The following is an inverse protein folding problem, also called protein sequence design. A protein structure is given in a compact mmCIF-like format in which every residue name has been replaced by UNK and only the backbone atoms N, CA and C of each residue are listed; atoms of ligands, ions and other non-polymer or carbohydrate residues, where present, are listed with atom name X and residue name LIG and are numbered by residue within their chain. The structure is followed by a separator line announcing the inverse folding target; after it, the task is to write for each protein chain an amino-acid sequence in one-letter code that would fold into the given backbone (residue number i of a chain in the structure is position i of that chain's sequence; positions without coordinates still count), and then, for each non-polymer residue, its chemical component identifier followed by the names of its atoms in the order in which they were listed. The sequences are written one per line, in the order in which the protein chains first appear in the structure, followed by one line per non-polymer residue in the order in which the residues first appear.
data_IF_975646898415
#
_entry.id   IF_975646898415
#
_cell.length_a   1.000
_cell.length_b   1.000
_cell.length_c   1.000
_cell.angle_alpha   90.00
_cell.angle_beta   90.00
_cell.angle_gamma   90.00
#
_symmetry.space_group_name_H-M   'P 1'
#
loop_
_entity.id
_entity.type
_entity.pdbx_description
1 polymer ?
#
# COMPACT_ATOMS: atom_id res chain seq x y z
N UNK A 1 0.85 -4.03 -7.71
CA UNK A 1 0.29 -5.55 -8.23
C UNK A 1 -1.10 -5.03 -6.50
N UNK A 2 -2.00 -5.83 -6.60
CA UNK A 2 -2.47 -5.76 -5.21
C UNK A 2 -3.11 -7.19 -5.38
N UNK A 3 -2.94 -8.46 -4.30
CA UNK A 3 -3.08 -9.33 -3.81
C UNK A 3 -4.70 -9.54 -3.54
N UNK A 4 -5.20 -10.79 -3.60
CA UNK A 4 -5.98 -11.42 -3.12
C UNK A 4 -5.99 -12.11 -1.53
N UNK A 5 -7.22 -12.93 -1.10
CA UNK A 5 -6.55 -13.85 -0.45
C UNK A 5 -6.27 -15.45 -0.83
N UNK A 6 -6.71 -15.59 -2.28
CA UNK A 6 -6.98 -16.56 -2.84
C UNK A 6 -5.34 -17.38 -3.01
N UNK A 7 -5.13 -18.04 -3.48
CA UNK A 7 -3.65 -19.49 -3.79
C UNK A 7 -2.93 -19.02 -2.77
N UNK A 8 -2.85 -19.42 -1.35
CA UNK A 8 -2.03 -19.41 -0.51
C UNK A 8 -2.00 -20.82 0.39
N UNK A 9 -1.39 -21.06 1.15
CA UNK A 9 -1.42 -22.29 2.42
C UNK A 9 -1.87 -21.90 3.93
N UNK A 10 -2.11 -21.09 3.74
CA UNK A 10 -2.81 -20.56 5.20
C UNK A 10 -4.19 -21.33 5.42
N UNK A 11 -4.02 -21.68 6.93
CA UNK A 11 -5.41 -22.33 7.37
C UNK A 11 -6.14 -21.22 8.01
N UNK A 12 -7.80 -21.53 8.05
CA UNK A 12 -8.91 -20.76 8.59
C UNK A 12 -8.38 -20.71 10.03
N UNK A 13 -8.28 -19.35 10.36
CA UNK A 13 -9.06 -17.74 9.52
C UNK A 13 -8.47 -17.29 8.43
N UNK A 14 -7.47 -17.40 8.18
CA UNK A 14 -6.24 -17.03 7.30
C UNK A 14 -6.17 -17.24 6.11
N UNK A 15 -6.61 -18.09 5.71
CA UNK A 15 -7.19 -18.75 4.50
C UNK A 15 -7.47 -17.77 3.47
N UNK A 16 -6.74 -17.75 2.24
CA UNK A 16 -5.22 -19.29 1.65
C UNK A 16 -3.97 -18.20 1.89
N UNK A 17 -4.40 -16.84 1.57
CA UNK A 17 -2.97 -16.47 1.20
C UNK A 17 -2.52 -14.96 2.02
N UNK A 18 -2.64 -15.33 3.39
CA UNK A 18 -2.26 -14.19 4.26
C UNK A 18 -1.08 -13.99 4.32
N UNK A 19 -0.11 -12.70 4.32
CA UNK A 19 0.78 -12.09 4.21
C UNK A 19 0.99 -11.37 5.72
N UNK A 20 0.13 -11.52 6.75
CA UNK A 20 0.81 -10.91 7.68
C UNK A 20 0.68 -11.42 8.78
N UNK A 21 1.94 -11.11 9.53
CA UNK A 21 3.23 -11.92 10.58
C UNK A 21 2.67 -11.44 11.90
N UNK A 22 1.53 -10.69 12.17
CA UNK A 22 1.27 -10.01 13.81
C UNK A 22 -0.37 -10.46 13.61
N UNK A 23 -0.75 -11.54 13.00
CA UNK A 23 -2.26 -11.89 13.17
C UNK A 23 -1.94 -13.00 13.78
N UNK A 24 -1.03 -13.84 14.54
CA UNK A 24 -1.38 -15.04 14.84
C UNK A 24 -1.62 -16.27 13.61
N UNK A 25 -1.26 -16.14 12.96
CA UNK A 25 -0.85 -17.49 11.71
C UNK A 25 0.12 -18.13 11.98
N UNK A 26 0.40 -19.06 11.21
CA UNK A 26 1.37 -20.25 11.10
C UNK A 26 2.56 -19.54 10.65
N UNK A 27 3.62 -19.08 11.29
CA UNK A 27 4.69 -18.09 10.53
C UNK A 27 5.66 -19.25 9.11
N UNK A 28 5.02 -20.53 9.62
CA UNK A 28 5.72 -20.88 8.13
C UNK A 28 4.92 -20.95 6.91
N UNK A 29 3.28 -20.68 7.29
CA UNK A 29 2.56 -20.38 6.27
C UNK A 29 2.66 -18.66 5.79
N UNK A 30 2.83 -18.17 6.49
CA UNK A 30 3.04 -16.68 6.49
C UNK A 30 4.55 -16.48 5.29
N UNK A 31 5.68 -17.26 5.75
CA UNK A 31 6.66 -17.32 5.35
C UNK A 31 6.69 -18.03 3.64
N UNK A 32 6.24 -19.07 3.47
CA UNK A 32 5.60 -19.53 2.37
C UNK A 32 4.44 -18.94 1.17
N UNK A 33 3.87 -18.46 1.87
CA UNK A 33 3.31 -17.09 1.10
C UNK A 33 3.57 -16.18 0.63
N UNK A 34 5.02 -15.77 1.23
CA UNK A 34 5.89 -14.81 1.18
C UNK A 34 6.58 -14.74 0.17
N UNK A 35 7.02 -16.20 -0.15
CA UNK A 35 7.93 -16.63 -0.83
C UNK A 35 7.41 -16.85 -2.21
N UNK A 36 5.91 -16.78 -2.19
CA UNK A 36 4.52 -17.38 -3.34
C UNK A 36 5.03 -16.42 -4.29
N UNK A 37 4.69 -14.62 -3.00
CA UNK A 37 4.70 -13.94 -3.91
C UNK A 37 5.75 -13.19 -4.45
N UNK A 38 6.87 -13.22 -3.77
CA UNK A 38 8.30 -12.69 -4.68
C UNK A 38 8.31 -13.35 -5.82
N UNK A 39 8.72 -14.27 -5.75
CA UNK A 39 8.51 -15.14 -7.31
C UNK A 39 7.62 -15.02 -7.98
N UNK A 40 6.15 -14.35 -7.76
CA UNK A 40 4.71 -14.06 -8.95
C UNK A 40 5.55 -12.88 -9.70
N UNK A 41 6.39 -12.30 -8.79
CA UNK A 41 6.56 -10.39 -9.07
C UNK A 41 8.35 -10.63 -9.78
N UNK A 42 8.61 -11.77 -9.53
CA UNK A 42 10.76 -12.22 -9.84
C UNK A 42 11.57 -11.35 -9.78
N UNK A 43 11.22 -11.45 -7.61
CA UNK A 43 12.07 -10.93 -7.19
C UNK A 43 12.06 -12.05 -5.92
N UNK A 44 13.69 -11.42 -5.27
CA UNK A 44 14.22 -12.68 -4.23
C UNK A 44 13.15 -12.08 -2.85
N UNK A 45 12.76 -12.75 -1.91
CA UNK A 45 12.37 -12.29 -1.02
C UNK A 45 12.59 -11.32 -0.20
N UNK A 46 14.04 -10.87 0.14
CA UNK A 46 14.71 -9.77 0.54
C UNK A 46 14.31 -8.47 -0.21
N UNK A 47 13.77 -8.58 -1.25
CA UNK A 47 13.45 -7.55 -2.18
C UNK A 47 12.09 -7.56 -2.38
N UNK A 48 11.95 -7.93 -1.25
CA UNK A 48 9.89 -7.51 -0.87
C UNK A 48 10.40 -7.10 0.80
N UNK A 49 10.32 -5.23 0.27
CA UNK A 49 10.28 -4.53 1.88
C UNK A 49 9.34 -4.87 2.37
N UNK A 50 9.28 -5.19 3.39
CA UNK A 50 7.86 -5.11 4.45
C UNK A 50 7.88 -4.32 5.73
N UNK A 51 6.98 -3.52 6.27
CA UNK A 51 6.83 -2.61 7.37
C UNK A 51 5.88 -3.27 9.05
N UNK A 52 6.27 -3.12 9.78
CA UNK A 52 5.73 -3.00 10.67
C UNK A 52 4.79 -1.97 11.10
N UNK A 53 3.47 -2.12 10.88
CA UNK A 53 2.85 -0.68 10.59
C UNK A 53 1.49 -0.47 12.11
N UNK A 54 1.95 0.58 12.34
CA UNK A 54 1.97 0.93 13.69
C UNK A 54 0.11 2.08 13.55
N UNK A 55 0.19 2.08 12.56
CA UNK A 55 -1.50 3.26 12.74
C UNK A 55 -0.75 5.02 12.74
N UNK A 56 0.90 5.47 12.49
CA UNK A 56 1.21 6.25 12.34
C UNK A 56 0.96 6.93 11.56
N UNK A 57 2.59 8.06 11.25
CA UNK A 57 2.89 8.67 10.12
C UNK A 57 4.25 9.03 9.80
N UNK A 58 4.75 7.89 10.24
CA UNK A 58 6.43 7.38 9.85
C UNK A 58 6.35 6.94 8.74
N UNK A 59 7.82 7.76 7.96
CA UNK A 59 7.73 7.66 6.80
C UNK A 59 9.63 7.11 6.58
N UNK A 60 10.02 5.73 5.94
CA UNK A 60 11.73 5.67 6.05
C UNK A 60 11.25 5.27 4.33
N UNK A 61 12.67 6.11 4.26
CA UNK A 61 13.46 5.92 2.47
C UNK A 61 13.99 4.33 2.87
N UNK A 62 13.98 3.66 2.26
CA UNK A 62 14.64 2.46 1.76
C UNK A 62 15.87 2.95 0.06
N UNK A 63 16.82 2.07 0.87
CA UNK A 63 17.85 1.74 -0.64
C UNK A 63 18.34 0.78 -0.63
N UNK A 64 18.18 -0.23 -0.34
CA UNK A 64 18.40 -1.98 -0.30
C UNK A 64 17.61 -2.79 0.36
N UNK A 65 18.04 -3.62 -0.38
CA UNK A 65 17.04 -5.37 0.26
C UNK A 65 17.03 -5.58 1.92
N UNK A 66 16.57 -5.75 2.42
CA UNK A 66 15.97 -5.74 3.54
C UNK A 66 16.18 -7.55 4.33
N UNK A 67 16.49 -8.22 5.16
CA UNK A 67 15.87 -9.07 5.77
C UNK A 67 14.57 -8.62 7.11
N UNK A 68 13.64 -8.51 7.27
CA UNK A 68 12.61 -8.68 7.85
C UNK A 68 11.49 -6.79 7.82
N UNK A 69 10.79 -6.94 8.46
CA UNK A 69 10.21 -5.71 7.89
C UNK A 69 11.02 -4.11 8.98
N UNK A 70 10.84 -3.11 8.15
CA UNK A 70 11.43 -1.56 8.96
C UNK A 70 10.16 -1.61 10.21
N UNK A 71 10.84 -1.39 11.42
CA UNK A 71 10.23 -1.39 12.68
C UNK A 71 9.14 0.36 12.80
N UNK A 72 7.67 0.45 13.27
CA UNK A 72 7.22 1.43 13.58
C UNK A 72 6.84 2.43 12.13
N UNK A 73 6.99 1.84 11.00
CA UNK A 73 6.45 2.58 10.03
C UNK A 73 5.14 2.28 9.33
N UNK A 74 4.28 3.25 8.81
CA UNK A 74 3.25 3.28 8.07
C UNK A 74 3.59 3.59 6.36
N UNK A 75 4.35 4.30 5.86
CA UNK A 75 5.39 4.20 4.70
C UNK A 75 6.41 4.33 4.28
N UNK A 76 6.22 3.53 3.53
CA UNK A 76 7.86 3.18 2.91
C UNK A 76 8.20 3.83 1.67
N UNK A 77 9.11 4.53 1.10
CA UNK A 77 9.72 4.91 -0.62
C UNK A 77 10.94 4.47 -0.79
N UNK A 78 11.09 4.45 -1.95
CA UNK A 78 12.75 4.20 -2.69
C UNK A 78 12.54 5.02 -3.93
N UNK A 79 14.14 4.95 -4.30
CA UNK A 79 14.26 5.17 -5.56
C UNK A 79 15.38 4.11 -6.30
N UNK A 80 15.64 2.87 -5.34
CA UNK A 80 15.99 1.66 -5.95
C UNK A 80 15.44 0.78 -6.83
N UNK A 81 16.04 0.73 -8.01
CA UNK A 81 15.27 -0.31 -8.85
C UNK A 81 15.48 -1.71 -8.48
N UNK A 82 14.31 -2.03 -8.67
CA UNK A 82 14.02 -3.95 -8.58
C UNK A 82 13.61 -4.03 -6.87
N UNK A 83 13.00 -3.16 -6.17
CA UNK A 83 13.02 -3.18 -4.68
C UNK A 83 11.60 -2.71 -4.53
N UNK A 84 10.55 -3.88 -3.94
CA UNK A 84 9.02 -3.92 -3.86
C UNK A 84 8.85 -3.41 -2.39
N UNK A 85 7.99 -2.56 -2.13
CA UNK A 85 7.84 -1.98 -0.86
C UNK A 85 6.10 -2.70 -0.61
N UNK A 86 6.28 -3.43 -0.03
CA UNK A 86 4.93 -4.06 0.55
C UNK A 86 4.19 -3.45 1.68
N UNK A 87 2.66 -2.61 1.55
CA UNK A 87 1.96 -2.54 2.51
C UNK A 87 1.05 -3.88 2.47
N UNK A 88 0.55 -4.14 3.78
CA UNK A 88 -0.26 -5.12 4.39
C UNK A 88 -1.90 -4.51 4.72
N UNK A 89 -2.49 -4.49 4.22
CA UNK A 89 -4.20 -4.08 4.80
C UNK A 89 -5.44 -4.90 4.89
N UNK A 90 -5.58 -4.98 6.39
CA UNK A 90 -7.43 -4.93 5.95
C UNK A 90 -8.06 -4.18 6.73
N UNK A 91 -9.36 -3.53 5.91
CA UNK A 91 -9.84 -2.23 6.17
C UNK A 91 -9.54 -1.18 5.67
N UNK A 92 -7.77 -1.00 6.21
CA UNK A 92 -7.28 0.21 6.26
C UNK A 92 -6.86 0.80 4.42
N UNK A 93 -6.79 2.32 4.23
CA UNK A 93 -6.31 2.04 2.54
C UNK A 93 -5.01 1.81 2.68
N UNK A 94 -4.31 1.51 1.50
CA UNK A 94 -3.11 1.27 0.67
C UNK A 94 -3.54 2.24 0.10
N UNK A 95 -1.83 3.30 -0.20
CA UNK A 95 -2.00 3.83 -1.31
C UNK A 95 -0.98 3.59 -1.67
N UNK A 96 -0.27 3.29 -3.36
CA UNK A 96 0.55 3.30 -3.72
C UNK A 96 1.09 4.57 -4.54
N UNK A 97 1.82 5.20 -4.68
CA UNK A 97 2.69 6.35 -5.12
C UNK A 97 3.71 6.16 -6.62
N UNK A 98 3.88 6.56 -7.33
CA UNK A 98 5.46 6.84 -8.48
C UNK A 98 5.08 7.20 -8.86
N UNK A 99 6.47 8.04 -9.16
CA UNK A 99 6.92 9.03 -9.97
C UNK A 99 8.23 7.95 -10.97
N UNK A 100 7.17 7.92 -12.14
CA UNK A 100 7.27 6.96 -13.80
C UNK A 100 8.25 7.51 -14.11
N UNK A 101 9.47 9.00 -14.01
CA UNK A 101 10.22 9.96 -15.01
C UNK A 101 11.37 9.80 -14.00
N UNK A 102 11.70 9.42 -12.64
CA UNK A 102 12.14 9.58 -11.79
C UNK A 102 12.57 8.00 -11.32
N UNK A 103 11.56 6.99 -11.02
CA UNK A 103 11.61 5.92 -10.44
C UNK A 103 11.62 5.99 -8.83
N UNK A 104 11.09 7.26 -8.52
CA UNK A 104 10.47 7.09 -7.19
C UNK A 104 9.32 6.34 -7.00
N UNK A 105 9.09 5.40 -5.90
CA UNK A 105 7.85 4.80 -5.50
C UNK A 105 7.58 4.50 -3.98
N UNK A 106 6.63 4.71 -3.86
CA UNK A 106 6.30 4.71 -2.35
C UNK A 106 4.69 3.39 -2.01
N UNK A 107 5.11 2.90 -0.83
CA UNK A 107 4.02 2.44 -0.38
C UNK A 107 3.13 2.24 1.25
N UNK A 108 2.18 3.35 0.75
CA UNK A 108 1.59 3.82 2.17
C UNK A 108 0.34 2.78 2.61
N UNK A 109 0.25 2.46 4.20
CA UNK A 109 -0.68 2.10 5.46
C UNK A 109 -1.24 3.90 5.68
N UNK A 110 -2.47 3.68 5.03
CA UNK A 110 -3.35 4.95 5.50
C UNK A 110 -4.51 4.53 6.04
N UNK A 111 -3.87 4.08 7.62
CA UNK A 111 -5.47 4.16 8.49
C UNK A 111 -5.68 5.17 8.79
N UNK A 112 -6.47 5.09 9.70
CA UNK A 112 -7.46 5.88 10.21
C UNK A 112 -7.04 7.24 10.33
N UNK A 113 -6.10 6.80 12.05
CA UNK A 113 -4.95 7.61 12.06
C UNK A 113 -3.76 8.18 11.88
N UNK A 114 -3.36 7.55 11.30
CA UNK A 114 -2.14 7.91 10.06
C UNK A 114 -2.48 8.75 8.91
N UNK A 115 -3.62 8.26 8.45
CA UNK A 115 -4.09 9.35 7.34
C UNK A 115 -4.43 11.09 8.22
N UNK A 116 -5.28 10.97 9.37
CA UNK A 116 -5.57 12.37 10.24
C UNK A 116 -4.20 12.56 10.27
N UNK A 117 -3.14 12.28 10.39
CA UNK A 117 -1.84 12.51 11.20
C UNK A 117 -0.97 12.85 9.67
N UNK A 118 -2.00 13.04 8.30
CA UNK A 118 -0.80 13.37 6.85
C UNK A 118 0.58 12.62 6.79
N UNK A 119 0.23 10.72 6.74
CA UNK A 119 1.45 10.22 6.60
C UNK A 119 1.24 10.07 4.58
N UNK A 120 0.26 10.44 4.00
CA UNK A 120 0.16 10.41 2.82
C UNK A 120 1.14 12.13 2.17
N UNK A 121 0.32 12.94 2.60
CA UNK A 121 1.42 13.69 2.35
C UNK A 121 2.88 14.26 2.96
N UNK A 122 3.39 13.39 3.70
CA UNK A 122 4.67 13.09 4.77
C UNK A 122 4.97 12.11 3.03
N UNK A 123 4.64 11.35 2.81
CA UNK A 123 5.41 10.61 1.73
C UNK A 123 5.33 11.16 0.58
N UNK A 124 4.89 12.12 0.34
CA UNK A 124 4.78 12.69 -1.26
C UNK A 124 5.76 13.72 -1.08
N UNK A 125 6.27 14.53 0.75
CA UNK A 125 7.25 15.34 0.30
C UNK A 125 8.61 14.63 0.74
N UNK A 126 8.53 13.28 0.65
CA UNK A 126 9.92 12.24 1.29
C UNK A 126 10.24 11.86 -0.14
N UNK A 127 8.90 11.43 -1.21
CA UNK A 127 9.30 11.31 -2.69
C UNK A 127 10.16 12.37 -3.41
N UNK A 128 9.58 13.59 -3.26
CA UNK A 128 9.61 15.10 -3.43
C UNK A 128 11.24 15.21 -3.26
N UNK A 129 11.44 14.88 -1.92
CA UNK A 129 13.26 15.10 -1.49
C UNK A 129 13.93 13.80 -1.98
N UNK A 130 13.50 12.92 -2.87
CA UNK A 130 14.16 11.78 -3.33
C UNK A 130 14.44 12.32 -4.74
N UNK A 131 14.04 13.71 -5.33
CA UNK A 131 14.00 13.87 -6.72
C UNK A 131 12.55 13.56 -7.17
N UNK A 132 11.63 12.68 -6.71
CA UNK A 132 10.48 13.33 -7.64
C UNK A 132 9.54 14.21 -7.92
N UNK A 133 8.82 14.10 -8.73
CA UNK A 133 8.28 15.39 -9.48
C UNK A 133 7.22 15.67 -8.92
N UNK A 134 6.05 16.19 -8.57
CA UNK A 134 4.66 16.43 -8.01
C UNK A 134 3.73 16.30 -9.39
N UNK A 135 3.95 16.53 -10.32
CA UNK A 135 3.17 16.84 -11.17
C UNK A 135 3.48 15.58 -12.14
N UNK A 136 4.01 14.80 -11.72
CA UNK A 136 4.47 12.95 -12.11
C UNK A 136 4.24 12.20 -11.27
N UNK A 137 3.87 12.93 -10.04
CA UNK A 137 3.28 11.18 -8.95
C UNK A 137 2.32 11.36 -9.36
N UNK A 138 1.97 9.63 -9.38
CA UNK A 138 0.17 9.29 -9.95
C UNK A 138 0.28 8.65 -8.24
N UNK A 139 -0.71 8.03 -7.68
CA UNK A 139 -1.46 7.98 -6.38
C UNK A 139 -2.92 6.47 -7.20
N UNK A 140 -2.49 5.63 -6.61
CA UNK A 140 -3.79 4.48 -6.56
C UNK A 140 -3.90 4.06 -5.06
N UNK A 141 -5.22 4.19 -4.84
CA UNK A 141 -6.06 3.74 -4.05
C UNK A 141 -6.63 2.51 -3.96
N UNK A 142 -5.58 1.54 -3.09
CA UNK A 142 -6.06 -0.14 -3.14
C UNK A 142 -7.39 -0.71 -2.66
N UNK A 143 -8.17 -1.47 -2.48
CA UNK A 143 -9.51 -2.02 -1.90
C UNK A 143 -8.93 -1.63 -0.21
N UNK A 144 -10.44 -0.88 0.29
CA UNK A 144 -10.85 -0.70 1.48
C UNK A 144 -11.90 -1.19 2.30
N UNK A 145 -12.02 -1.11 3.09
CA UNK A 145 -13.60 -0.74 3.88
C UNK A 145 -14.01 0.21 3.46
N UNK A 146 -15.70 0.45 3.03
CA UNK A 146 -16.49 1.47 2.87
C UNK A 146 -17.27 2.14 4.11
N UNK A 147 -17.66 3.46 4.19
CA UNK A 147 -17.62 3.76 5.34
C UNK A 147 -19.67 3.15 5.46
N UNK A 148 -20.18 2.82 4.62
CA UNK A 148 -21.48 1.86 4.92
C UNK A 148 -21.17 0.83 5.86
N UNK A 149 -20.38 0.26 5.86
CA UNK A 149 -19.88 -0.98 6.86
C UNK A 149 -19.25 -0.76 8.40
N UNK A 150 -18.13 0.38 7.96
CA UNK A 150 -17.42 1.06 9.07
C UNK A 150 -17.96 1.77 10.25
N UNK A 151 -18.35 1.34 11.50
CA UNK A 151 -19.39 2.26 12.61
C UNK A 151 -18.30 3.29 12.93
N UNK A 152 -18.80 4.66 12.30
CA UNK A 152 -17.98 5.96 12.93
C UNK A 152 -18.76 6.23 14.00
N UNK A 153 -18.15 6.36 15.47
CA UNK A 153 -18.90 7.26 16.57
C UNK A 153 -19.38 8.58 15.80
N UNK A 154 -20.36 8.63 16.47
CA UNK A 154 -21.26 9.97 15.91
C UNK A 154 -20.65 11.24 16.51
N UNK A 155 -19.89 11.68 16.97
CA UNK A 155 -18.75 12.88 17.50
C UNK A 155 -17.50 12.65 16.89
N UNK A 156 -17.67 12.77 15.86
CA UNK A 156 -16.18 13.36 14.76
C UNK A 156 -16.17 14.92 15.32
N UNK A 157 -14.92 15.61 15.19
CA UNK A 157 -14.39 16.73 15.43
C UNK A 157 -14.61 17.12 13.95
N UNK A 158 -15.18 18.63 13.58
CA UNK A 158 -15.21 19.37 12.43
C UNK A 158 -13.86 19.46 11.87
N UNK A 159 -12.55 19.05 12.31
CA UNK A 159 -11.05 19.74 11.77
C UNK A 159 -10.63 19.21 10.18
N UNK A 160 -11.14 18.13 9.80
CA UNK A 160 -11.57 17.66 8.46
C UNK A 160 -11.61 18.09 7.37
N UNK A 161 -12.45 19.13 7.11
CA UNK A 161 -13.56 20.01 6.41
C UNK A 161 -12.44 21.25 5.87
N UNK A 162 -11.31 21.82 6.14
CA UNK A 162 -10.44 22.71 5.78
C UNK A 162 -10.29 22.62 4.42
N UNK A 163 -9.35 21.59 3.86
CA UNK A 163 -9.06 21.28 2.60
C UNK A 163 -9.35 19.96 1.68
N UNK A 164 -10.91 19.97 1.83
CA UNK A 164 -11.87 19.80 0.89
C UNK A 164 -12.89 20.92 -0.06
N UNK A 165 -12.31 21.51 -1.00
CA UNK A 165 -13.40 22.15 -1.82
C UNK A 165 -12.53 21.56 -3.16
N UNK A 166 -13.11 20.42 -3.34
CA UNK A 166 -12.94 19.84 -4.86
C UNK A 166 -14.31 19.55 -5.41
N UNK A 167 -15.14 20.19 -6.03
CA UNK A 167 -16.51 20.16 -6.54
C UNK A 167 -16.83 18.75 -7.12
N UNK A 168 -18.02 17.98 -6.84
CA UNK A 168 -18.05 16.84 -6.81
C UNK A 168 -18.79 16.78 -8.01
N UNK A 169 -18.74 16.20 -9.56
CA UNK A 169 -19.26 15.98 -10.91
C UNK A 169 -19.87 14.77 -10.05
N UNK A 170 -21.65 14.76 -10.15
CA UNK A 170 -22.21 13.39 -10.23
C UNK A 170 -22.15 13.16 -11.95
N UNK A 171 -21.64 11.97 -12.30
CA UNK A 171 -22.01 11.05 -13.36
C UNK A 171 -21.80 9.34 -12.72
N UNK A 172 -22.86 8.98 -12.40
CA UNK A 172 -22.68 7.66 -12.93
C UNK A 172 -22.97 6.95 -14.66
N UNK A 173 -22.40 6.66 -14.87
CA UNK A 173 -22.56 5.80 -15.99
C UNK A 173 -21.49 4.46 -16.18
N UNK A 174 -22.82 3.59 -15.93
CA UNK A 174 -21.63 1.97 -16.22
C UNK A 174 -21.76 1.68 -17.41
N UNK A 175 -20.92 0.90 -17.14
CA UNK A 175 -20.26 0.24 -18.80
C UNK A 175 -19.31 -0.78 -18.54
N UNK A 176 -19.66 -2.31 -18.92
CA UNK A 176 -19.45 -3.36 -18.96
C UNK A 176 -17.78 -4.16 -19.13
N UNK A 177 -17.25 -4.90 -18.29
CA UNK A 177 -16.08 -5.38 -18.88
C UNK A 177 -15.48 -5.06 -20.19
N UNK A 178 -14.32 -5.08 -19.99
CA UNK A 178 -13.14 -5.24 -20.35
C UNK A 178 -11.64 -5.24 -19.87
N UNK A 179 -10.61 -5.97 -19.85
CA UNK A 179 -9.49 -6.24 -19.40
C UNK A 179 -8.49 -5.14 -20.20
N UNK A 180 -7.89 -4.56 -19.41
CA UNK A 180 -6.84 -3.42 -20.02
C UNK A 180 -5.45 -4.52 -19.48
N UNK A 181 -4.86 -5.43 -20.55
CA UNK A 181 -3.61 -6.04 -20.57
C UNK A 181 -3.07 -4.56 -21.33
N UNK A 182 -2.08 -4.33 -20.11
CA UNK A 182 -0.18 -3.76 -20.97
C UNK A 182 0.38 -4.81 -21.27
N UNK A 183 0.28 -5.45 -22.30
CA UNK A 183 1.68 -5.89 -22.77
C UNK A 183 2.61 -5.46 -23.43
N UNK A 184 3.50 -4.42 -23.14
CA UNK A 184 4.33 -3.89 -23.99
C UNK A 184 5.49 -2.79 -23.37
N UNK A 185 6.70 -3.62 -22.46
CA UNK A 185 7.81 -2.89 -22.68
C UNK A 185 8.85 -4.30 -22.15
N UNK A 186 8.81 -5.69 -22.47
CA UNK A 186 10.24 -5.43 -22.36
C UNK A 186 10.71 -6.77 -23.89
N UNK A 187 11.98 -6.08 -24.45
CA UNK A 187 12.73 -6.60 -25.45
C UNK A 187 12.01 -5.85 -26.73
#
# INVERSE_FOLDING_TARGET
MITTRAGGVSAPPFDTFNLGDHVGDDPAAVAANRARLAAAIGLGANRVVWMNQIHGDHVEVVDGPRDGPVDATDALVTATPRLALAVVTADCVPVLMADARTGVVAAVHAGRVGAQRGVVARTLEVMLALGAHADDVLALLGPRSVGATTKCPRRWPTRSRRHSRAAVPRRRQALPGSIFGLESLVS
#
